data_IF_308892956778
#
_entry.id   IF_308892956778
#
_cell.length_a   1.000
_cell.length_b   1.000
_cell.length_c   1.000
_cell.angle_alpha   90.00
_cell.angle_beta   90.00
_cell.angle_gamma   90.00
#
_symmetry.space_group_name_H-M   'P 1'
#
loop_
_entity.id
_entity.type
_entity.pdbx_description
1 polymer ?
#
# COMPACT_ATOMS: atom_id res chain seq x y z
N UNK A 1 -14.51 -31.42 59.18
CA UNK A 1 -14.59 -32.25 58.00
C UNK A 1 -13.84 -32.22 56.58
N UNK A 2 -13.04 -33.04 56.26
CA UNK A 2 -12.31 -32.72 55.31
C UNK A 2 -13.05 -33.51 53.92
N UNK A 3 -12.65 -32.87 52.85
CA UNK A 3 -12.51 -33.71 51.27
C UNK A 3 -13.48 -33.00 50.59
N UNK A 4 -13.38 -33.33 49.13
CA UNK A 4 -12.48 -33.67 47.94
C UNK A 4 -12.48 -32.87 46.85
N UNK A 5 -11.21 -32.39 46.23
CA UNK A 5 -11.26 -32.16 45.20
C UNK A 5 -10.23 -33.10 44.45
N UNK A 6 -10.48 -34.24 43.56
CA UNK A 6 -8.97 -34.87 42.90
C UNK A 6 -9.01 -33.98 41.42
N UNK A 7 -7.55 -34.49 41.44
CA UNK A 7 -6.81 -33.74 40.26
C UNK A 7 -6.16 -35.10 39.86
N UNK A 8 -6.25 -35.57 38.42
CA UNK A 8 -5.20 -36.90 38.10
C UNK A 8 -4.72 -36.26 36.87
N UNK A 9 -3.27 -36.84 36.60
CA UNK A 9 -2.86 -36.42 35.50
C UNK A 9 -1.00 -36.49 35.32
N UNK A 10 -0.63 -37.72 35.88
CA UNK A 10 0.40 -37.98 36.32
C UNK A 10 1.50 -38.45 35.11
N UNK A 11 2.34 -38.05 34.20
CA UNK A 11 3.23 -38.73 32.75
C UNK A 11 4.46 -39.21 33.27
N UNK A 12 4.64 -40.00 32.40
CA UNK A 12 6.82 -40.38 32.08
C UNK A 12 6.67 -41.76 32.43
N UNK A 13 6.96 -42.52 31.40
CA UNK A 13 8.46 -43.40 31.10
C UNK A 13 7.71 -44.46 29.83
N UNK A 14 8.82 -44.85 29.09
CA UNK A 14 9.87 -44.49 29.22
C UNK A 14 10.21 -45.50 27.56
N UNK A 15 10.98 -45.56 26.99
CA UNK A 15 12.14 -46.66 25.63
C UNK A 15 11.54 -47.37 24.62
N UNK A 16 12.42 -47.74 23.70
CA UNK A 16 13.55 -47.44 23.19
C UNK A 16 13.34 -48.38 22.22
N UNK A 17 14.00 -48.44 21.18
CA UNK A 17 14.48 -49.13 19.81
C UNK A 17 14.55 -48.70 18.36
N UNK A 18 15.32 -48.25 17.45
CA UNK A 18 16.57 -49.22 17.56
C UNK A 18 16.31 -50.04 16.36
N UNK A 19 16.58 -49.13 14.78
CA UNK A 19 16.60 -49.80 13.49
C UNK A 19 17.93 -48.94 12.35
N UNK A 20 19.12 -49.53 12.49
CA UNK A 20 19.67 -49.13 11.14
C UNK A 20 19.58 -50.05 9.92
N UNK A 21 20.16 -49.28 8.80
CA UNK A 21 20.65 -49.79 7.69
C UNK A 21 20.13 -49.02 6.46
N UNK A 22 21.26 -48.21 6.01
CA UNK A 22 22.15 -48.66 4.88
C UNK A 22 21.57 -48.78 3.69
N UNK A 23 21.87 -48.37 2.18
CA UNK A 23 22.76 -47.39 1.71
C UNK A 23 22.94 -47.47 0.18
N UNK A 24 23.39 -46.84 -0.23
CA UNK A 24 24.11 -46.50 -2.12
C UNK A 24 23.06 -45.48 -2.74
N UNK A 25 23.75 -45.34 -3.79
CA UNK A 25 24.61 -45.21 -4.75
C UNK A 25 24.82 -44.73 -6.05
N UNK A 26 25.65 -44.21 -6.81
CA UNK A 26 25.20 -43.62 -7.99
C UNK A 26 24.59 -42.80 -8.32
N UNK A 27 24.99 -42.05 -9.50
CA UNK A 27 25.77 -41.65 -10.58
C UNK A 27 25.07 -40.78 -11.25
N UNK A 28 24.59 -39.34 -12.29
CA UNK A 28 26.05 -39.75 -13.23
C UNK A 28 24.61 -39.35 -14.58
N UNK A 29 24.70 -38.43 -15.13
CA UNK A 29 24.52 -37.94 -16.62
C UNK A 29 22.46 -36.81 -16.26
N UNK A 30 22.93 -36.14 -17.11
CA UNK A 30 22.67 -35.53 -18.35
C UNK A 30 22.45 -35.30 -19.32
N UNK A 31 21.23 -34.25 -19.27
CA UNK A 31 20.69 -34.13 -20.93
C UNK A 31 19.58 -34.75 -21.05
N UNK A 32 18.34 -34.08 -21.52
CA UNK A 32 17.31 -34.71 -22.76
C UNK A 32 15.88 -33.52 -23.11
N UNK A 33 16.08 -32.33 -23.43
CA UNK A 33 15.18 -31.41 -24.09
C UNK A 33 15.31 -32.06 -25.36
N UNK A 34 14.28 -32.47 -26.30
CA UNK A 34 14.16 -32.67 -27.86
C UNK A 34 13.81 -31.42 -28.33
N UNK A 35 14.41 -31.38 -29.37
CA UNK A 35 13.66 -30.00 -30.02
C UNK A 35 14.44 -30.89 -31.98
N UNK A 36 12.74 -30.96 -32.30
CA UNK A 36 12.62 -31.33 -33.49
C UNK A 36 13.48 -30.53 -34.72
N UNK A 37 13.83 -30.86 -35.94
CA UNK A 37 14.86 -29.90 -36.84
C UNK A 37 13.91 -28.99 -37.61
N UNK A 38 15.16 -27.99 -38.06
CA UNK A 38 14.72 -27.60 -39.15
C UNK A 38 14.40 -25.58 -39.27
N UNK A 39 15.19 -24.89 -39.63
CA UNK A 39 15.60 -23.60 -40.51
C UNK A 39 16.65 -23.27 -40.01
N UNK A 40 17.50 -23.03 -40.90
CA UNK A 40 19.12 -22.57 -41.46
C UNK A 40 19.54 -21.03 -40.23
N UNK A 41 20.65 -21.04 -40.02
CA UNK A 41 21.72 -19.63 -39.92
C UNK A 41 22.08 -19.56 -38.50
N UNK A 42 23.31 -19.80 -38.27
CA UNK A 42 23.97 -19.63 -37.50
C UNK A 42 25.64 -19.73 -37.44
N UNK A 43 26.31 -18.42 -37.58
CA UNK A 43 27.60 -18.17 -37.35
C UNK A 43 28.11 -18.65 -36.13
N UNK A 44 29.33 -19.43 -36.21
CA UNK A 44 29.95 -19.99 -34.72
C UNK A 44 30.72 -19.07 -34.11
N UNK A 45 30.98 -18.62 -32.96
CA UNK A 45 32.20 -17.74 -32.45
C UNK A 45 32.23 -18.54 -31.47
N UNK A 46 33.85 -19.07 -30.86
CA UNK A 46 34.60 -19.89 -30.57
C UNK A 46 34.42 -18.86 -29.06
N UNK A 47 34.65 -19.78 -27.79
CA UNK A 47 34.89 -19.05 -26.28
C UNK A 47 36.27 -19.15 -26.68
N UNK A 48 36.54 -18.06 -25.98
CA UNK A 48 37.77 -17.24 -25.75
C UNK A 48 37.49 -16.58 -24.00
N UNK A 49 38.44 -16.44 -23.17
CA UNK A 49 38.01 -16.77 -22.01
C UNK A 49 37.64 -15.48 -20.57
N UNK A 50 37.31 -15.83 -19.88
CA UNK A 50 36.15 -14.64 -18.83
C UNK A 50 37.43 -14.16 -18.11
N UNK A 51 38.61 -12.91 -18.49
CA UNK A 51 39.35 -12.42 -17.75
C UNK A 51 38.57 -10.78 -17.15
N UNK A 52 38.34 -11.09 -15.87
CA UNK A 52 37.70 -10.00 -14.54
C UNK A 52 38.54 -9.27 -14.80
N UNK A 53 38.43 -7.50 -15.71
CA UNK A 53 38.81 -6.59 -15.25
C UNK A 53 37.76 -5.62 -15.23
N UNK A 54 37.08 -5.14 -13.82
CA UNK A 54 36.35 -4.12 -13.59
C UNK A 54 36.68 -2.41 -13.79
N UNK A 55 37.80 -2.23 -14.37
CA UNK A 55 38.22 -0.87 -14.50
C UNK A 55 38.00 -0.16 -15.47
N UNK A 56 37.51 -0.62 -16.88
CA UNK A 56 37.12 -0.26 -17.90
C UNK A 56 36.18 0.63 -18.26
N UNK A 57 35.55 1.05 -17.20
CA UNK A 57 34.00 1.54 -17.96
C UNK A 57 34.11 3.59 -16.39
N UNK A 58 34.98 3.86 -16.12
CA UNK A 58 35.26 5.27 -16.19
C UNK A 58 36.01 6.10 -17.07
N UNK A 59 35.53 6.39 -17.99
CA UNK A 59 36.08 7.49 -18.63
C UNK A 59 35.19 8.78 -18.73
N UNK A 60 36.25 9.81 -18.66
CA UNK A 60 35.69 10.93 -18.44
C UNK A 60 34.61 11.96 -18.95
N UNK A 61 33.84 12.72 -18.68
CA UNK A 61 33.00 13.81 -19.78
C UNK A 61 33.41 14.96 -18.52
N UNK A 62 34.31 15.54 -18.59
CA UNK A 62 34.30 17.15 -18.15
C UNK A 62 33.13 18.12 -19.20
N UNK A 63 32.01 17.72 -19.02
CA UNK A 63 31.41 19.04 -19.50
C UNK A 63 30.66 20.16 -18.58
N UNK A 64 30.89 21.39 -18.67
CA UNK A 64 30.39 22.45 -18.06
C UNK A 64 28.99 22.70 -18.40
N UNK A 65 28.59 22.81 -17.12
CA UNK A 65 26.85 22.49 -17.58
C UNK A 65 26.55 23.12 -16.43
N UNK A 66 25.46 24.26 -16.47
CA UNK A 66 25.02 25.02 -15.03
C UNK A 66 24.16 24.42 -14.02
N UNK A 67 24.93 24.46 -12.92
CA UNK A 67 24.12 24.05 -12.12
C UNK A 67 22.54 24.39 -12.05
N UNK A 68 21.45 24.04 -12.32
CA UNK A 68 20.13 23.88 -12.18
C UNK A 68 20.07 23.49 -10.77
N UNK A 69 19.91 24.80 -10.21
CA UNK A 69 19.27 24.54 -8.32
C UNK A 69 18.13 23.32 -8.40
N UNK A 70 18.08 22.46 -7.81
CA UNK A 70 17.04 21.53 -7.99
C UNK A 70 16.46 21.79 -6.80
N UNK A 71 15.19 22.51 -6.64
CA UNK A 71 13.98 22.71 -5.95
C UNK A 71 13.97 21.71 -5.25
N UNK A 72 14.33 21.76 -4.07
CA UNK A 72 13.47 21.36 -2.81
C UNK A 72 12.51 21.25 -2.32
N UNK A 73 11.99 19.90 -2.43
CA UNK A 73 11.06 19.65 -1.73
C UNK A 73 11.00 19.84 -0.61
N UNK A 74 10.18 20.96 -0.06
CA UNK A 74 10.35 21.09 1.04
C UNK A 74 8.93 20.68 1.72
N UNK A 75 9.30 19.68 2.40
CA UNK A 75 8.48 18.40 3.23
C UNK A 75 7.19 19.30 3.66
N UNK A 76 6.09 19.61 2.73
CA UNK A 76 5.04 20.56 2.77
C UNK A 76 3.78 19.57 3.79
N UNK A 77 3.82 19.85 5.01
CA UNK A 77 2.91 18.90 5.94
C UNK A 77 1.86 18.59 5.19
N UNK A 78 1.23 17.12 5.18
CA UNK A 78 -0.33 17.04 4.62
C UNK A 78 -1.33 18.07 4.97
N UNK A 79 -1.52 18.19 6.20
CA UNK A 79 -2.86 19.59 6.30
C UNK A 79 -2.43 20.90 6.03
N UNK A 80 -1.19 21.25 5.69
CA UNK A 80 -1.00 22.27 4.94
C UNK A 80 -1.59 22.28 3.87
N UNK A 81 -1.54 21.63 2.82
CA UNK A 81 -2.43 21.54 1.56
C UNK A 81 -3.64 21.35 1.51
N UNK A 82 -4.68 20.89 2.55
CA UNK A 82 -5.98 21.16 3.10
C UNK A 82 -6.43 22.23 3.27
N UNK A 83 -5.53 22.37 4.43
CA UNK A 83 -5.92 24.16 4.94
C UNK A 83 -5.99 25.58 4.22
N UNK A 84 -6.03 25.03 2.88
CA UNK A 84 -5.92 26.49 1.74
C UNK A 84 -7.15 26.08 2.17
N UNK A 85 -7.80 25.66 1.94
CA UNK A 85 -9.33 25.45 1.60
C UNK A 85 -10.28 26.01 2.30
N UNK A 86 -10.85 26.93 2.16
CA UNK A 86 -12.24 27.40 3.04
C UNK A 86 -13.43 26.40 3.18
N UNK A 87 -13.39 26.06 4.90
CA UNK A 87 -14.92 25.13 4.70
C UNK A 87 -15.93 26.09 4.28
N UNK A 88 -16.02 27.18 3.97
CA UNK A 88 -17.16 27.65 3.30
C UNK A 88 -17.63 27.47 1.64
N UNK A 89 -16.31 26.70 1.30
CA UNK A 89 -16.45 26.68 -0.05
C UNK A 89 -16.72 25.35 -0.17
N UNK A 90 -17.60 24.90 -2.04
CA UNK A 90 -18.51 23.40 -2.15
C UNK A 90 -16.54 22.46 -2.91
N UNK A 91 -16.73 21.85 -1.95
CA UNK A 91 -15.20 21.35 -2.69
C UNK A 91 -15.34 20.09 -3.97
N UNK A 92 -14.69 19.94 -4.04
CA UNK A 92 -14.93 18.80 -5.47
C UNK A 92 -13.78 17.96 -5.44
N UNK A 93 -13.72 16.61 -5.54
CA UNK A 93 -12.47 15.39 -5.19
C UNK A 93 -13.43 14.26 -6.10
N UNK A 94 -12.94 14.86 -7.16
CA UNK A 94 -13.11 13.55 -8.22
C UNK A 94 -12.24 11.81 -7.75
N UNK A 95 -12.86 10.40 -7.74
CA UNK A 95 -12.31 9.67 -8.13
C UNK A 95 -11.26 9.42 -8.75
N UNK A 96 -10.36 8.71 -8.51
CA UNK A 96 -9.33 7.84 -9.53
C UNK A 96 -9.72 6.66 -9.72
N UNK A 97 -10.43 6.16 -9.30
CA UNK A 97 -11.19 4.56 -9.65
C UNK A 97 -12.10 4.28 -11.48
N UNK A 98 -12.69 5.86 -11.66
CA UNK A 98 -13.24 5.96 -12.90
C UNK A 98 -12.46 6.32 -14.37
N UNK A 99 -11.08 6.74 -13.72
CA UNK A 99 -9.94 7.09 -14.63
C UNK A 99 -9.20 5.76 -15.18
N UNK A 100 -8.15 6.06 -16.73
CA UNK A 100 -7.90 5.18 -17.09
C UNK A 100 -6.23 5.07 -16.82
N UNK A 101 -6.28 3.93 -15.64
CA UNK A 101 -4.90 3.56 -14.93
C UNK A 101 -3.88 3.49 -16.02
N UNK A 102 -3.81 3.33 -17.21
CA UNK A 102 -2.80 3.22 -18.15
C UNK A 102 -1.64 4.83 -18.65
N UNK A 103 -2.67 5.66 -18.13
CA UNK A 103 -2.42 6.95 -18.24
C UNK A 103 -2.65 8.00 -16.81
N UNK A 104 -2.48 7.38 -15.56
CA UNK A 104 -3.41 8.49 -14.33
C UNK A 104 -2.53 9.55 -14.37
N UNK A 105 -1.73 9.83 -14.13
CA UNK A 105 -0.47 10.67 -14.28
C UNK A 105 -1.45 11.99 -15.23
N UNK A 106 -1.61 11.52 -16.37
CA UNK A 106 -2.46 12.41 -17.08
C UNK A 106 -3.80 12.99 -17.05
N UNK A 107 -4.50 11.98 -16.43
CA UNK A 107 -5.80 11.91 -15.51
C UNK A 107 -6.13 12.44 -14.84
N UNK A 108 -5.19 12.52 -13.82
CA UNK A 108 -4.90 13.66 -12.52
C UNK A 108 -4.83 14.83 -13.00
N UNK A 109 -4.23 15.11 -14.00
CA UNK A 109 -3.31 16.73 -14.61
C UNK A 109 -4.47 17.06 -15.19
N UNK A 110 -5.43 16.53 -16.04
CA UNK A 110 -6.56 17.04 -16.99
C UNK A 110 -7.67 17.57 -15.81
N UNK A 111 -7.89 16.78 -14.56
CA UNK A 111 -8.90 16.82 -14.04
C UNK A 111 -8.43 18.34 -13.07
N UNK A 112 -7.47 18.07 -12.55
CA UNK A 112 -6.29 19.42 -12.12
C UNK A 112 -6.66 20.94 -12.69
N UNK A 113 -6.53 20.54 -13.96
CA UNK A 113 -6.51 21.56 -15.19
C UNK A 113 -8.27 22.38 -15.42
N UNK A 114 -8.85 21.50 -15.19
CA UNK A 114 -10.43 21.32 -15.24
C UNK A 114 -11.06 22.20 -13.89
N UNK A 115 -9.89 22.14 -12.75
CA UNK A 115 -10.40 22.89 -11.32
C UNK A 115 -10.77 22.26 -10.54
N UNK A 116 -10.68 21.00 -10.56
CA UNK A 116 -11.22 20.14 -9.01
C UNK A 116 -10.26 20.83 -7.91
N UNK A 117 -10.46 20.66 -6.69
CA UNK A 117 -9.83 20.84 -5.40
C UNK A 117 -9.00 19.65 -5.09
N UNK A 118 -9.27 18.12 -5.08
CA UNK A 118 -9.07 17.51 -4.25
C UNK A 118 -9.02 16.51 -5.13
N UNK A 119 -8.01 15.29 -4.64
CA UNK A 119 -7.72 14.34 -5.43
C UNK A 119 -8.55 12.78 -4.42
N UNK A 120 -9.45 12.41 -4.76
CA UNK A 120 -9.98 11.36 -4.43
C UNK A 120 -9.38 9.82 -4.84
N UNK A 121 -9.11 8.88 -3.72
CA UNK A 121 -8.61 7.52 -3.95
C UNK A 121 -9.27 6.52 -3.07
N UNK A 122 -9.79 5.82 -3.46
CA UNK A 122 -10.75 4.62 -3.07
C UNK A 122 -9.86 3.15 -2.95
N UNK A 123 -9.12 3.11 -1.43
CA UNK A 123 -8.63 1.87 -1.39
C UNK A 123 -9.21 0.43 -0.98
N UNK A 124 -9.30 -0.47 -1.67
CA UNK A 124 -10.22 -1.45 -1.22
C UNK A 124 -9.40 -2.86 -1.17
N UNK A 125 -9.51 -3.72 -0.24
CA UNK A 125 -8.75 -5.24 0.06
C UNK A 125 -9.48 -6.08 -0.60
N UNK A 126 -10.66 -6.33 -0.69
CA UNK A 126 -11.43 -7.65 -0.98
C UNK A 126 -11.97 -8.54 0.09
N UNK A 127 -11.63 -7.85 1.55
CA UNK A 127 -12.63 -8.54 2.34
C UNK A 127 -13.83 -7.18 3.11
N UNK A 128 -13.22 -5.97 3.01
CA UNK A 128 -14.05 -4.95 3.58
C UNK A 128 -15.45 -5.01 2.67
N UNK A 129 -14.42 -4.99 1.62
CA UNK A 129 -15.82 -5.10 0.13
C UNK A 129 -15.19 -6.24 -0.79
N UNK A 130 -15.98 -6.40 -1.26
CA UNK A 130 -15.44 -7.39 -2.74
C UNK A 130 -14.86 -7.17 -3.78
N UNK A 131 -14.42 -5.38 -3.74
CA UNK A 131 -13.47 -5.18 -4.57
C UNK A 131 -11.94 -5.32 -4.59
N UNK A 132 -11.12 -5.02 -5.13
CA UNK A 132 -9.43 -5.41 -5.01
C UNK A 132 -9.19 -4.07 -5.65
N UNK A 133 -9.10 -2.65 -5.24
CA UNK A 133 -8.26 -1.70 -6.11
C UNK A 133 -6.92 -1.03 -6.12
N UNK A 134 -6.14 -0.30 -5.48
CA UNK A 134 -4.59 -0.14 -5.02
C UNK A 134 -4.22 0.50 -3.59
N UNK A 135 -3.25 0.53 -3.59
CA UNK A 135 -2.68 0.47 -2.12
C UNK A 135 -1.38 1.88 -2.55
N UNK A 136 -0.90 1.97 -1.50
CA UNK A 136 0.10 2.85 -1.13
C UNK A 136 1.08 3.38 -2.22
N UNK A 137 1.47 2.68 -2.70
CA UNK A 137 1.96 2.67 -4.07
C UNK A 137 1.76 3.79 -5.41
N UNK A 138 0.14 4.03 -5.29
CA UNK A 138 -0.20 4.53 -6.05
C UNK A 138 -0.34 5.86 -6.20
N UNK A 139 -0.66 6.13 -4.53
CA UNK A 139 -0.47 7.26 -3.86
C UNK A 139 0.79 7.76 -4.02
N UNK A 140 1.81 7.34 -3.69
CA UNK A 140 3.52 7.73 -3.93
C UNK A 140 3.59 7.75 -5.01
N UNK A 141 2.90 7.37 -6.64
CA UNK A 141 3.10 7.67 -7.49
C UNK A 141 2.30 8.74 -7.92
N UNK A 142 1.00 9.00 -7.23
CA UNK A 142 0.64 10.29 -7.44
C UNK A 142 1.07 11.85 -7.38
N UNK A 143 1.70 11.28 -6.21
CA UNK A 143 2.71 12.39 -4.80
C UNK A 143 2.94 13.74 -6.15
N UNK A 144 4.52 13.09 -7.02
CA UNK A 144 4.67 14.29 -7.33
C UNK A 144 4.41 14.58 -9.02
N UNK A 145 3.25 14.23 -9.46
CA UNK A 145 2.19 14.32 -10.25
C UNK A 145 1.20 15.87 -10.19
N UNK A 146 0.97 15.70 -9.14
CA UNK A 146 0.03 16.72 -8.23
C UNK A 146 -0.08 17.78 -7.24
N UNK A 147 0.16 19.23 -7.03
CA UNK A 147 -0.32 19.78 -5.58
C UNK A 147 -1.13 19.85 -4.61
N UNK A 148 -2.43 18.92 -5.24
CA UNK A 148 -3.25 18.99 -5.08
C UNK A 148 -3.62 18.31 -3.72
N UNK A 149 -4.57 18.30 -2.61
CA UNK A 149 -4.50 17.17 -1.90
C UNK A 149 -4.75 16.09 -2.15
N UNK A 150 -4.54 14.94 -1.03
CA UNK A 150 -4.78 13.37 -2.04
C UNK A 150 -5.78 13.06 -0.80
N UNK A 151 -6.92 12.76 -0.99
CA UNK A 151 -7.83 12.45 0.03
C UNK A 151 -8.28 11.17 -0.15
N UNK A 152 -7.42 9.94 0.68
CA UNK A 152 -7.53 8.71 0.68
C UNK A 152 -8.40 7.81 1.32
N UNK A 153 -9.55 7.29 0.86
CA UNK A 153 -10.66 6.28 1.69
C UNK A 153 -10.35 4.73 1.75
N UNK A 154 -10.36 4.53 3.00
CA UNK A 154 -10.12 3.43 3.37
C UNK A 154 -10.95 2.44 3.37
N UNK A 155 -11.78 1.74 2.38
CA UNK A 155 -12.62 0.23 2.37
C UNK A 155 -11.86 -0.86 2.65
N UNK A 156 -10.73 -1.15 3.79
CA UNK A 156 -10.11 -1.69 4.32
C UNK A 156 -10.56 -2.30 6.07
N UNK A 157 -10.83 -4.02 5.80
CA UNK A 157 -9.91 -4.19 7.15
C UNK A 157 -8.70 -4.22 8.06
N UNK A 158 -9.07 -3.66 9.26
CA UNK A 158 -7.76 -3.40 9.99
C UNK A 158 -6.63 -2.15 9.78
N UNK A 159 -7.51 -1.09 9.53
CA UNK A 159 -6.69 0.09 8.50
C UNK A 159 -5.77 0.77 9.04
N UNK A 160 -6.00 0.71 10.66
CA UNK A 160 -4.66 1.15 11.58
C UNK A 160 -3.55 0.67 11.21
N UNK A 161 -3.22 -0.66 10.59
CA UNK A 161 -2.42 -1.09 9.76
C UNK A 161 -1.63 -0.71 8.87
N UNK A 162 -2.14 0.05 8.20
CA UNK A 162 -2.10 0.53 6.72
C UNK A 162 -1.67 1.81 6.59
N UNK A 163 -2.70 2.81 7.62
CA UNK A 163 -2.57 4.28 7.59
C UNK A 163 -1.35 4.85 7.49
N UNK A 164 -0.30 4.35 8.70
CA UNK A 164 0.94 4.89 7.97
C UNK A 164 1.89 4.80 6.61
N UNK A 165 1.55 3.78 6.18
CA UNK A 165 2.28 3.66 4.57
C UNK A 165 1.24 4.32 3.73
N UNK A 166 0.08 4.92 3.78
CA UNK A 166 -0.46 5.74 2.64
C UNK A 166 -0.33 7.44 3.28
N UNK A 167 -0.03 7.42 4.71
CA UNK A 167 0.54 9.29 4.92
C UNK A 167 2.22 9.47 4.28
N UNK A 168 2.71 8.22 4.78
CA UNK A 168 3.83 8.20 4.26
C UNK A 168 3.98 8.33 2.50
N UNK A 169 3.38 7.61 1.91
CA UNK A 169 3.09 8.00 0.23
C UNK A 169 2.49 9.12 0.07
N UNK A 170 2.32 9.99 1.29
CA UNK A 170 1.86 11.63 0.84
C UNK A 170 0.26 11.62 0.70
N UNK A 171 -0.65 10.87 1.48
CA UNK A 171 -1.81 11.46 1.81
C UNK A 171 -1.87 12.02 2.62
N UNK A 172 -2.54 13.48 2.00
CA UNK A 172 -3.28 14.62 3.13
C UNK A 172 -4.15 14.44 3.77
N UNK A 173 -5.55 13.69 3.50
CA UNK A 173 -6.34 13.17 4.13
C UNK A 173 -6.37 11.72 4.32
N UNK A 174 -6.55 10.93 5.31
CA UNK A 174 -7.00 9.39 5.46
C UNK A 174 -7.90 9.36 5.96
N UNK A 175 -9.29 8.65 5.56
CA UNK A 175 -10.85 7.91 5.64
C UNK A 175 -10.75 7.27 6.32
N UNK A 176 -11.53 6.85 7.50
CA UNK A 176 -11.20 5.15 8.07
C UNK A 176 -12.65 5.22 8.36
N UNK A 177 -13.70 4.20 7.69
CA UNK A 177 -15.00 3.47 7.93
C UNK A 177 -14.94 3.03 9.73
N UNK A 178 -15.86 3.58 10.14
CA UNK A 178 -16.26 3.61 11.78
C UNK A 178 -16.95 1.65 12.14
N UNK A 179 -17.68 1.31 10.96
CA UNK A 179 -18.01 -0.12 11.11
C UNK A 179 -16.98 -1.11 12.43
N UNK A 180 -17.27 -2.01 12.84
CA UNK A 180 -16.49 -2.61 13.59
C UNK A 180 -15.96 -3.36 13.05
N UNK A 181 -16.44 -4.52 11.76
CA UNK A 181 -15.96 -4.90 10.15
C UNK A 181 -14.67 -4.42 9.97
N UNK A 182 -14.30 -3.30 9.99
CA UNK A 182 -13.18 -2.79 9.82
C UNK A 182 -12.57 -2.19 10.94
N UNK A 183 -13.13 -1.40 11.75
CA UNK A 183 -12.14 -0.55 12.77
C UNK A 183 -12.27 -0.81 14.04
N UNK A 184 -11.75 -1.67 14.73
CA UNK A 184 -12.06 -2.15 16.22
C UNK A 184 -12.25 -0.97 16.89
N UNK A 185 -10.81 -0.27 16.84
CA UNK A 185 -10.71 1.13 17.88
C UNK A 185 -11.04 2.25 17.49
N UNK A 186 -12.21 2.50 17.14
CA UNK A 186 -11.96 3.85 16.22
C UNK A 186 -11.23 5.17 16.77
N UNK A 187 -11.64 5.35 18.02
CA UNK A 187 -10.77 6.24 18.41
C UNK A 187 -9.68 6.67 18.66
N UNK A 188 -8.84 5.54 18.73
CA UNK A 188 -7.22 5.28 18.82
C UNK A 188 -7.03 5.59 17.04
N UNK A 189 -7.68 4.85 16.27
CA UNK A 189 -6.67 5.22 14.73
C UNK A 189 -7.10 6.61 14.31
N UNK A 190 -8.29 7.28 14.46
CA UNK A 190 -8.34 8.64 14.54
C UNK A 190 -7.04 9.22 15.06
N UNK A 191 -6.73 8.86 16.01
CA UNK A 191 -6.01 9.68 16.59
C UNK A 191 -4.54 9.45 16.51
N UNK A 192 -4.02 8.30 15.68
CA UNK A 192 -3.28 7.80 15.12
C UNK A 192 -2.53 8.38 13.82
N UNK A 193 -4.00 8.68 12.80
CA UNK A 193 -3.65 9.53 11.47
C UNK A 193 -3.24 11.03 12.04
N UNK A 194 -4.07 11.61 12.87
CA UNK A 194 -3.76 13.31 13.37
C UNK A 194 -2.14 13.34 13.56
N UNK A 195 -1.72 11.97 14.56
CA UNK A 195 -0.37 12.11 15.06
C UNK A 195 0.40 12.29 13.96
N UNK A 196 0.28 11.05 12.39
CA UNK A 196 1.19 11.17 12.11
C UNK A 196 1.01 12.51 10.54
N UNK A 197 0.18 13.05 11.31
CA UNK A 197 0.52 14.48 9.97
C UNK A 197 -0.60 14.98 9.16
N UNK A 198 -1.18 13.99 8.97
CA UNK A 198 -2.69 14.02 7.90
C UNK A 198 -4.04 14.06 8.71
N UNK A 199 -5.04 14.80 8.23
CA UNK A 199 -6.43 15.01 8.29
C UNK A 199 -6.96 13.77 8.67
N UNK A 200 -7.71 13.40 9.67
CA UNK A 200 -8.44 12.40 9.39
C UNK A 200 -10.15 12.42 9.42
N UNK A 201 -10.18 11.40 8.26
CA UNK A 201 -11.86 11.31 7.82
C UNK A 201 -12.44 10.13 8.73
N UNK A 202 -14.09 10.02 9.29
CA UNK A 202 -14.69 8.83 9.46
C UNK A 202 -15.77 9.10 8.34
N UNK A 203 -15.89 7.26 8.15
CA UNK A 203 -17.16 7.14 6.87
C UNK A 203 -17.82 6.04 7.62
N UNK A 204 -19.30 6.40 7.23
CA UNK A 204 -20.47 5.71 7.26
C UNK A 204 -20.88 5.30 6.28
N UNK A 205 -21.31 3.71 6.40
CA UNK A 205 -22.47 3.07 5.62
C UNK A 205 -23.77 3.71 5.51
N UNK A 206 -24.23 3.47 4.26
CA UNK A 206 -25.94 3.84 4.73
C UNK A 206 -26.77 3.27 5.97
N UNK A 207 -26.24 2.09 5.59
CA UNK A 207 -26.82 1.24 6.73
C UNK A 207 -26.37 1.66 8.40
N UNK A 208 -25.34 1.99 8.75
CA UNK A 208 -24.54 2.55 9.65
C UNK A 208 -25.48 3.97 10.31
N UNK A 209 -25.96 3.79 12.38
CA UNK A 209 -25.95 4.96 12.37
C UNK A 209 -25.14 5.81 13.26
N UNK A 210 -26.04 7.57 12.58
CA UNK A 210 -24.86 8.25 13.25
C UNK A 210 -24.28 8.15 14.84
N UNK A 211 -25.03 7.84 15.63
CA UNK A 211 -24.29 7.54 16.96
C UNK A 211 -23.52 6.90 17.48
N UNK A 212 -22.84 5.81 16.26
CA UNK A 212 -21.58 5.69 15.75
C UNK A 212 -20.76 5.86 16.49
N UNK A 213 -20.43 7.41 15.84
CA UNK A 213 -19.05 8.29 15.81
C UNK A 213 -19.41 9.42 16.92
N UNK A 214 -20.39 9.29 17.73
CA UNK A 214 -20.77 10.43 19.02
C UNK A 214 -19.52 10.61 19.77
N UNK A 215 -18.44 9.44 20.05
CA UNK A 215 -17.58 9.79 20.88
C UNK A 215 -15.83 10.44 20.24
N UNK A 216 -16.14 9.95 18.25
CA UNK A 216 -15.30 10.56 18.21
C UNK A 216 -15.34 11.90 17.24
N UNK A 217 -16.59 12.52 17.09
CA UNK A 217 -16.81 13.93 16.82
C UNK A 217 -16.07 15.00 17.79
N UNK A 218 -15.16 14.65 18.38
CA UNK A 218 -14.57 15.82 19.27
C UNK A 218 -13.68 16.42 18.56
N UNK A 219 -13.61 17.56 17.62
CA UNK A 219 -12.50 18.01 16.91
C UNK A 219 -12.77 18.36 15.35
N UNK A 220 -11.30 18.72 14.78
CA UNK A 220 -12.29 18.74 13.04
C UNK A 220 -11.51 17.27 12.56
N UNK A 221 -13.11 17.32 11.89
CA UNK A 221 -13.19 15.75 11.08
C UNK A 221 -13.85 16.13 9.58
N UNK A 222 -13.54 15.42 8.59
CA UNK A 222 -14.21 15.02 7.64
C UNK A 222 -15.30 14.20 8.02
N UNK A 223 -16.07 14.09 7.23
CA UNK A 223 -17.66 13.25 7.24
C UNK A 223 -17.91 12.81 5.45
N UNK A 224 -17.48 11.53 5.73
CA UNK A 224 -18.31 10.80 4.37
C UNK A 224 -19.07 10.03 4.46
N UNK A 225 -20.61 10.09 3.87
CA UNK A 225 -20.97 8.99 3.80
C UNK A 225 -21.20 8.32 2.25
N UNK A 226 -20.34 7.05 2.43
CA UNK A 226 -20.55 6.46 1.39
C UNK A 226 -21.67 6.09 0.85
N UNK A 227 -21.50 5.66 -0.76
CA UNK A 227 -22.98 4.99 -1.37
C UNK A 227 -22.39 3.57 -1.23
N UNK A 228 -23.46 2.62 -1.43
CA UNK A 228 -23.41 1.01 -1.21
C UNK A 228 -22.06 0.70 -1.76
N UNK A 229 -21.29 -0.41 -0.99
CA UNK A 229 -20.26 -0.40 -1.21
C UNK A 229 -20.16 -2.11 -2.01
N UNK A 230 -21.32 -2.24 -2.92
CA UNK A 230 -21.85 -3.43 -3.85
C UNK A 230 -21.77 -3.03 -5.02
N UNK A 231 -20.50 -2.35 -5.73
CA UNK A 231 -20.42 -1.73 -6.90
C UNK A 231 -19.06 -2.63 -7.47
#
# INVERSE_FOLDING_TARGET
MSGKSGNGGGGKSGGSGGGKSSGGSGGGGGGGYMVAPGSKGGAYISRGGFESNPQAYFGNLHGSGQSKKRRGHGVVKATARVDKFSKSDIIVSPSILSANFAKLGEQVKAVECAGCDWIHVDVMDGRFVPNITIGPLVVDALRPVTDLPLDVHLMIVEPDLRVPDFIKAGADIVSVHCEQSSTIHLHRTVNQIKSLGAKAGVVLNPGTPLSAIEYVLEGEFFFFLSRHLHQ
#
